data_IF_973910979032
#
_entry.id   IF_973910979032
#
_cell.length_a   1.000
_cell.length_b   1.000
_cell.length_c   1.000
_cell.angle_alpha   90.00
_cell.angle_beta   90.00
_cell.angle_gamma   90.00
#
_symmetry.space_group_name_H-M   'P 1'
#
loop_
_entity.id
_entity.type
_entity.pdbx_description
1 polymer ?
2 non-polymer ?
3 non-polymer ?
#
# COMPACT_ATOMS: atom_id res chain seq x y z
N UNK A 20 -7.39 -24.39 23.00
CA UNK A 20 -6.18 -24.83 22.21
C UNK A 20 -5.46 -23.58 21.67
N UNK A 21 -6.03 -22.99 20.61
CA UNK A 21 -5.46 -21.78 20.00
C UNK A 21 -6.08 -20.54 20.62
N UNK A 22 -6.95 -20.76 21.60
CA UNK A 22 -7.63 -19.69 22.30
C UNK A 22 -7.05 -19.47 23.70
N UNK A 23 -6.65 -20.57 24.33
CA UNK A 23 -6.07 -20.54 25.68
C UNK A 23 -4.62 -20.08 25.53
N UNK A 24 -4.30 -18.90 26.09
CA UNK A 24 -2.95 -18.33 26.02
C UNK A 24 -1.84 -19.16 26.65
N UNK A 25 -0.67 -19.15 26.02
CA UNK A 25 0.48 -19.89 26.52
C UNK A 25 1.16 -19.12 27.66
N UNK A 26 2.01 -19.80 28.45
CA UNK A 26 2.69 -19.14 29.55
C UNK A 26 3.54 -17.96 29.10
N UNK A 27 3.50 -16.86 29.85
CA UNK A 27 4.28 -15.67 29.52
C UNK A 27 5.80 -15.84 29.45
N UNK A 28 6.49 -14.72 29.21
CA UNK A 28 7.95 -14.67 29.11
C UNK A 28 8.36 -13.22 29.26
N UNK A 29 9.19 -12.93 30.26
CA UNK A 29 9.62 -11.56 30.48
C UNK A 29 10.57 -11.05 29.40
N UNK A 30 11.63 -11.81 29.15
CA UNK A 30 12.61 -11.41 28.16
C UNK A 30 11.97 -11.11 26.81
N UNK A 31 10.96 -11.90 26.45
CA UNK A 31 10.24 -11.72 25.19
C UNK A 31 9.19 -10.61 25.29
N UNK A 32 8.48 -10.57 26.41
CA UNK A 32 7.46 -9.58 26.64
C UNK A 32 8.12 -8.19 26.76
N UNK A 33 9.39 -8.18 27.09
CA UNK A 33 10.12 -6.93 27.23
C UNK A 33 10.49 -6.42 25.85
N UNK A 34 10.98 -7.33 25.02
CA UNK A 34 11.38 -7.04 23.65
C UNK A 34 10.23 -6.51 22.80
N UNK A 35 9.06 -7.14 22.95
CA UNK A 35 7.90 -6.76 22.17
C UNK A 35 7.23 -5.46 22.59
N UNK A 36 7.28 -5.14 23.87
CA UNK A 36 6.64 -3.92 24.32
C UNK A 36 7.66 -3.01 25.00
N UNK A 37 8.57 -2.48 24.19
CA UNK A 37 9.60 -1.59 24.70
C UNK A 37 9.00 -0.22 25.02
N UNK A 38 8.09 -0.20 25.98
CA UNK A 38 7.45 1.04 26.37
C UNK A 38 6.41 1.53 25.39
N UNK A 39 6.72 1.42 24.10
CA UNK A 39 5.79 1.87 23.07
C UNK A 39 5.68 3.38 23.05
N UNK A 40 5.09 3.93 24.11
CA UNK A 40 4.92 5.37 24.27
C UNK A 40 4.23 6.06 23.09
N UNK A 41 3.83 5.29 22.09
CA UNK A 41 3.18 5.86 20.93
C UNK A 41 1.67 5.61 20.89
N UNK A 42 0.91 6.69 20.97
CA UNK A 42 -0.54 6.59 20.93
C UNK A 42 -1.04 7.43 19.77
N UNK A 43 -2.16 7.00 19.18
CA UNK A 43 -2.72 7.72 18.04
C UNK A 43 -3.40 9.02 18.44
N UNK A 44 -3.50 9.94 17.48
CA UNK A 44 -4.15 11.24 17.69
C UNK A 44 -5.59 10.91 18.06
N UNK A 45 -5.83 10.65 19.35
CA UNK A 45 -7.15 10.25 19.79
C UNK A 45 -8.24 11.32 19.93
N UNK A 46 -8.00 12.54 19.45
CA UNK A 46 -9.02 13.57 19.58
C UNK A 46 -9.45 14.29 18.31
N UNK A 47 -8.58 14.32 17.30
CA UNK A 47 -8.89 14.98 16.04
C UNK A 47 -9.37 14.00 14.97
N UNK A 48 -9.83 12.83 15.40
CA UNK A 48 -10.35 11.81 14.49
C UNK A 48 -11.83 11.61 14.76
N UNK A 49 -12.21 11.78 16.02
CA UNK A 49 -13.60 11.64 16.42
C UNK A 49 -14.41 12.78 15.81
N UNK A 50 -13.70 13.70 15.16
CA UNK A 50 -14.30 14.86 14.51
C UNK A 50 -14.63 14.55 13.05
N UNK A 51 -14.10 13.44 12.56
CA UNK A 51 -14.32 13.02 11.18
C UNK A 51 -15.42 11.97 11.12
N UNK A 52 -16.31 12.07 10.11
CA UNK A 52 -17.42 11.15 9.91
C UNK A 52 -16.99 9.78 9.36
N UNK A 53 -17.84 8.77 9.54
CA UNK A 53 -17.55 7.42 9.05
C UNK A 53 -18.79 6.78 8.43
N UNK A 54 -18.88 6.84 7.11
CA UNK A 54 -20.03 6.29 6.41
C UNK A 54 -19.83 4.82 6.04
N UNK A 55 -20.81 3.99 6.37
CA UNK A 55 -20.75 2.55 6.07
C UNK A 55 -21.88 2.08 5.15
N UNK A 56 -21.52 1.79 3.91
CA UNK A 56 -22.43 1.33 2.87
C UNK A 56 -22.42 -0.18 2.68
N UNK A 57 -23.57 -0.76 2.30
CA UNK A 57 -23.63 -2.20 2.08
C UNK A 57 -24.83 -2.88 2.73
N UNK A 58 -25.11 -4.11 2.31
CA UNK A 58 -26.25 -4.86 2.84
C UNK A 58 -26.07 -5.45 4.23
N UNK A 59 -27.15 -5.46 5.00
CA UNK A 59 -27.15 -5.99 6.36
C UNK A 59 -25.85 -5.84 7.08
N UNK A 60 -25.27 -4.66 6.97
CA UNK A 60 -23.99 -4.37 7.62
C UNK A 60 -24.00 -4.52 9.14
N UNK A 61 -23.04 -5.31 9.68
CA UNK A 61 -22.96 -5.51 11.13
C UNK A 61 -22.72 -4.19 11.87
N UNK A 62 -23.58 -3.88 12.85
CA UNK A 62 -23.52 -2.67 13.68
C UNK A 62 -22.19 -2.43 14.41
N UNK A 63 -21.59 -1.26 14.18
CA UNK A 63 -20.32 -0.87 14.80
C UNK A 63 -20.26 -1.11 16.30
N UNK A 64 -19.09 -0.90 16.90
CA UNK A 64 -18.93 -1.10 18.33
C UNK A 64 -18.27 0.08 19.03
N UNK A 65 -18.57 0.23 20.32
CA UNK A 65 -18.02 1.31 21.11
C UNK A 65 -16.75 0.89 21.86
N UNK A 66 -16.85 -0.17 22.66
CA UNK A 66 -15.68 -0.63 23.40
C UNK A 66 -15.29 -2.01 22.87
N UNK A 67 -14.02 -2.36 23.01
CA UNK A 67 -13.53 -3.67 22.55
C UNK A 67 -14.31 -4.82 23.20
N UNK A 68 -15.15 -4.46 24.17
CA UNK A 68 -15.93 -5.44 24.89
C UNK A 68 -17.31 -5.66 24.29
N UNK A 69 -17.61 -4.96 23.21
CA UNK A 69 -18.92 -5.10 22.55
C UNK A 69 -19.00 -6.32 21.66
N UNK A 70 -17.98 -7.19 21.75
CA UNK A 70 -17.89 -8.42 20.96
C UNK A 70 -16.75 -9.26 21.54
N UNK A 71 -16.94 -10.58 21.60
CA UNK A 71 -15.91 -11.47 22.16
C UNK A 71 -14.61 -11.46 21.36
N UNK A 72 -13.63 -10.72 21.84
CA UNK A 72 -12.34 -10.65 21.16
C UNK A 72 -11.44 -11.80 21.62
N UNK A 73 -11.92 -12.62 22.54
CA UNK A 73 -11.14 -13.73 23.05
C UNK A 73 -10.11 -13.32 24.08
N UNK A 74 -9.71 -14.27 24.92
CA UNK A 74 -8.72 -14.02 25.98
C UNK A 74 -7.44 -13.33 25.53
N UNK A 75 -6.71 -14.00 24.63
CA UNK A 75 -5.44 -13.50 24.12
C UNK A 75 -5.46 -12.09 23.54
N UNK A 76 -6.43 -11.78 22.69
CA UNK A 76 -6.46 -10.43 22.11
C UNK A 76 -6.67 -9.40 23.21
N UNK A 77 -7.75 -9.55 23.97
CA UNK A 77 -8.04 -8.61 25.08
C UNK A 77 -6.80 -8.43 25.93
N UNK A 78 -6.10 -9.53 26.19
CA UNK A 78 -4.88 -9.48 26.97
C UNK A 78 -3.80 -8.63 26.36
N UNK A 79 -3.48 -8.88 25.09
CA UNK A 79 -2.45 -8.12 24.41
C UNK A 79 -2.84 -6.66 24.17
N UNK A 80 -4.13 -6.39 24.02
CA UNK A 80 -4.57 -5.02 23.80
C UNK A 80 -4.12 -4.18 24.97
N UNK A 81 -4.18 -4.74 26.17
CA UNK A 81 -3.72 -4.03 27.36
C UNK A 81 -2.23 -3.72 27.25
N UNK A 82 -1.40 -4.76 27.19
CA UNK A 82 0.05 -4.57 27.10
C UNK A 82 0.50 -3.58 26.03
N UNK A 83 -0.41 -3.11 25.17
CA UNK A 83 -0.05 -2.15 24.13
C UNK A 83 -0.63 -0.79 24.43
N UNK A 84 -1.27 -0.68 25.59
CA UNK A 84 -1.87 0.55 26.05
C UNK A 84 -2.93 1.13 25.12
N UNK A 85 -3.95 0.34 24.79
CA UNK A 85 -5.05 0.83 23.95
C UNK A 85 -6.25 0.86 24.88
N UNK A 86 -6.93 2.00 24.96
CA UNK A 86 -8.10 2.11 25.83
C UNK A 86 -9.35 1.72 25.08
N UNK A 87 -9.63 2.45 24.00
CA UNK A 87 -10.79 2.18 23.19
C UNK A 87 -10.42 2.24 21.71
N UNK A 88 -11.29 1.69 20.85
CA UNK A 88 -11.08 1.65 19.40
C UNK A 88 -11.19 3.00 18.69
N UNK A 89 -10.29 3.24 17.74
CA UNK A 89 -10.32 4.47 16.96
C UNK A 89 -11.61 4.44 16.13
N UNK A 90 -11.92 5.53 15.39
CA UNK A 90 -13.14 5.59 14.57
C UNK A 90 -13.33 4.42 13.62
N UNK A 91 -12.39 4.28 12.68
CA UNK A 91 -12.42 3.20 11.68
C UNK A 91 -12.51 1.85 12.39
N UNK A 92 -11.76 1.72 13.48
CA UNK A 92 -11.75 0.49 14.26
C UNK A 92 -13.10 0.18 14.89
N UNK A 93 -13.99 1.17 14.94
CA UNK A 93 -15.30 0.96 15.55
C UNK A 93 -16.24 0.24 14.59
N UNK A 94 -16.07 0.47 13.30
CA UNK A 94 -16.93 -0.16 12.29
C UNK A 94 -16.23 -1.33 11.65
N UNK A 95 -14.91 -1.23 11.52
CA UNK A 95 -14.12 -2.28 10.89
C UNK A 95 -14.12 -3.59 11.65
N UNK A 96 -13.85 -3.52 12.94
CA UNK A 96 -13.80 -4.72 13.76
C UNK A 96 -15.05 -5.58 13.65
N UNK A 97 -16.22 -5.07 14.04
CA UNK A 97 -17.37 -5.96 13.92
C UNK A 97 -17.66 -6.48 12.50
N UNK A 98 -17.26 -5.72 11.48
CA UNK A 98 -17.48 -6.13 10.09
C UNK A 98 -16.64 -7.39 9.78
N UNK A 99 -15.37 -7.34 10.15
CA UNK A 99 -14.45 -8.45 9.91
C UNK A 99 -14.80 -9.63 10.81
N UNK A 100 -15.17 -9.33 12.05
CA UNK A 100 -15.54 -10.36 13.00
C UNK A 100 -16.73 -11.18 12.47
N UNK A 101 -17.72 -10.54 11.86
CA UNK A 101 -18.87 -11.28 11.31
C UNK A 101 -18.55 -11.82 9.90
N UNK A 102 -17.26 -11.93 9.62
CA UNK A 102 -16.77 -12.45 8.35
C UNK A 102 -17.31 -11.87 7.06
N UNK A 103 -17.35 -10.54 6.97
CA UNK A 103 -17.82 -9.83 5.77
C UNK A 103 -16.62 -9.21 5.09
N UNK A 104 -16.59 -9.16 3.76
CA UNK A 104 -15.47 -8.53 3.09
C UNK A 104 -15.53 -7.00 3.30
N UNK A 105 -14.40 -6.33 3.17
CA UNK A 105 -14.34 -4.90 3.45
C UNK A 105 -13.40 -4.09 2.55
N UNK A 106 -13.88 -2.92 2.12
CA UNK A 106 -13.12 -1.97 1.31
C UNK A 106 -13.10 -0.72 2.16
N UNK A 107 -11.95 -0.36 2.72
CA UNK A 107 -11.88 0.80 3.59
C UNK A 107 -10.94 1.91 3.17
N UNK A 108 -11.43 3.15 3.28
CA UNK A 108 -10.68 4.35 2.92
C UNK A 108 -10.55 5.27 4.14
N UNK A 109 -9.30 5.59 4.50
CA UNK A 109 -9.06 6.46 5.64
C UNK A 109 -7.61 6.94 5.61
N UNK A 110 -7.39 8.19 6.04
CA UNK A 110 -6.04 8.76 6.04
C UNK A 110 -5.16 8.22 7.14
N UNK A 111 -3.86 8.17 6.87
CA UNK A 111 -2.91 7.67 7.85
C UNK A 111 -3.22 8.16 9.25
N UNK A 112 -2.76 7.41 10.25
CA UNK A 112 -3.00 7.76 11.64
C UNK A 112 -4.38 7.40 12.13
N UNK A 113 -5.22 6.89 11.23
CA UNK A 113 -6.58 6.52 11.61
C UNK A 113 -6.62 5.29 12.49
N UNK A 114 -5.55 4.49 12.43
CA UNK A 114 -5.47 3.27 13.22
C UNK A 114 -5.93 2.07 12.42
N UNK A 115 -5.60 2.09 11.13
CA UNK A 115 -5.99 1.04 10.23
C UNK A 115 -5.34 -0.32 10.53
N UNK A 116 -4.04 -0.34 10.80
CA UNK A 116 -3.33 -1.60 11.07
C UNK A 116 -3.95 -2.47 12.15
N UNK A 117 -4.22 -1.89 13.31
CA UNK A 117 -4.83 -2.65 14.39
C UNK A 117 -6.24 -3.07 14.01
N UNK A 118 -6.90 -2.26 13.17
CA UNK A 118 -8.27 -2.56 12.75
C UNK A 118 -8.46 -3.87 11.98
N UNK A 119 -7.41 -4.36 11.33
CA UNK A 119 -7.57 -5.61 10.62
C UNK A 119 -6.82 -6.76 11.30
N UNK A 120 -5.72 -6.45 11.98
CA UNK A 120 -4.98 -7.50 12.67
C UNK A 120 -5.79 -8.07 13.82
N UNK A 121 -6.27 -7.21 14.71
CA UNK A 121 -7.03 -7.68 15.85
C UNK A 121 -8.16 -8.66 15.51
N UNK A 122 -9.16 -8.21 14.73
CA UNK A 122 -10.24 -9.15 14.41
C UNK A 122 -9.76 -10.43 13.74
N UNK A 123 -8.77 -10.31 12.84
CA UNK A 123 -8.24 -11.48 12.14
C UNK A 123 -7.63 -12.47 13.13
N UNK A 124 -6.70 -11.98 13.94
CA UNK A 124 -6.05 -12.82 14.93
C UNK A 124 -7.10 -13.40 15.86
N UNK A 125 -7.97 -12.55 16.36
CA UNK A 125 -9.04 -12.99 17.23
C UNK A 125 -9.82 -14.16 16.62
N UNK A 126 -9.90 -14.22 15.30
CA UNK A 126 -10.61 -15.27 14.58
C UNK A 126 -9.83 -16.57 14.50
N UNK A 127 -8.54 -16.44 14.23
CA UNK A 127 -7.66 -17.59 14.15
C UNK A 127 -7.65 -18.27 15.51
N UNK A 128 -7.40 -17.50 16.56
CA UNK A 128 -7.41 -18.07 17.89
C UNK A 128 -8.74 -18.76 18.13
N UNK A 129 -9.83 -18.08 17.78
CA UNK A 129 -11.17 -18.64 17.95
C UNK A 129 -11.39 -19.92 17.15
N UNK A 130 -11.33 -19.80 15.82
CA UNK A 130 -11.56 -20.93 14.91
C UNK A 130 -10.41 -21.93 14.74
N UNK A 131 -9.23 -21.64 15.26
CA UNK A 131 -8.13 -22.58 15.07
C UNK A 131 -7.49 -22.37 13.71
N UNK A 132 -6.43 -23.12 13.36
CA UNK A 132 -5.73 -22.98 12.07
C UNK A 132 -6.28 -23.74 10.87
N UNK A 133 -7.31 -24.56 11.07
CA UNK A 133 -7.85 -25.34 9.97
C UNK A 133 -7.38 -26.77 10.13
N UNK A 134 -8.15 -27.73 9.64
CA UNK A 134 -7.78 -29.12 9.77
C UNK A 134 -6.59 -29.47 8.89
N UNK A 135 -6.42 -28.75 7.81
CA UNK A 135 -5.30 -29.01 6.90
C UNK A 135 -3.99 -28.83 7.66
N UNK A 136 -3.82 -27.70 8.34
CA UNK A 136 -2.59 -27.47 9.08
C UNK A 136 -2.51 -28.42 10.25
N UNK A 137 -3.59 -28.48 11.03
CA UNK A 137 -3.63 -29.36 12.19
C UNK A 137 -3.12 -30.75 11.84
N UNK A 138 -3.82 -31.40 10.91
CA UNK A 138 -3.43 -32.73 10.49
C UNK A 138 -2.25 -32.69 9.52
N UNK A 139 -1.29 -31.80 9.77
CA UNK A 139 -0.11 -31.70 8.90
C UNK A 139 1.12 -31.48 9.78
N UNK A 140 0.86 -31.05 11.01
CA UNK A 140 1.90 -30.82 12.01
C UNK A 140 2.07 -32.13 12.74
N UNK A 141 0.95 -32.81 12.96
CA UNK A 141 0.95 -34.09 13.65
C UNK A 141 1.30 -35.23 12.71
N UNK A 142 1.56 -34.87 11.45
CA UNK A 142 1.96 -35.83 10.45
C UNK A 142 3.48 -35.73 10.43
N UNK A 143 4.16 -36.88 10.54
CA UNK A 143 5.61 -36.90 10.57
C UNK A 143 6.31 -36.24 9.39
N UNK A 144 5.62 -35.32 8.72
CA UNK A 144 6.20 -34.62 7.57
C UNK A 144 7.09 -33.48 8.04
N UNK A 145 7.97 -33.77 8.99
CA UNK A 145 8.88 -32.76 9.53
C UNK A 145 9.89 -32.30 8.47
N UNK A 146 10.50 -31.15 8.71
CA UNK A 146 11.47 -30.61 7.77
C UNK A 146 11.21 -29.14 7.46
N UNK A 147 11.59 -28.71 6.26
CA UNK A 147 11.38 -27.33 5.84
C UNK A 147 10.98 -27.25 4.38
N UNK A 148 9.88 -27.91 4.04
CA UNK A 148 9.39 -27.90 2.67
C UNK A 148 8.77 -26.56 2.26
N UNK A 149 7.48 -26.44 2.49
CA UNK A 149 6.71 -25.25 2.12
C UNK A 149 5.75 -24.80 3.22
N UNK A 150 5.75 -23.50 3.52
CA UNK A 150 4.89 -22.92 4.56
C UNK A 150 3.59 -22.37 3.98
N UNK A 151 2.49 -22.57 4.70
CA UNK A 151 1.20 -22.09 4.25
C UNK A 151 0.62 -21.11 5.23
N UNK A 152 0.72 -19.80 4.94
CA UNK A 152 0.14 -18.82 5.88
C UNK A 152 -1.39 -18.92 5.95
N UNK A 153 -1.93 -18.63 7.12
CA UNK A 153 -3.37 -18.65 7.37
C UNK A 153 -3.95 -17.27 7.00
N UNK A 154 -3.08 -16.28 7.02
CA UNK A 154 -3.46 -14.92 6.69
C UNK A 154 -2.34 -14.21 5.96
N UNK A 155 -2.69 -13.46 4.93
CA UNK A 155 -1.70 -12.75 4.15
C UNK A 155 -2.00 -11.26 4.11
N UNK A 156 -0.98 -10.46 4.37
CA UNK A 156 -1.15 -9.03 4.32
C UNK A 156 -0.12 -8.51 3.32
N UNK A 157 -0.63 -8.01 2.20
CA UNK A 157 0.20 -7.44 1.15
C UNK A 157 0.39 -5.97 1.48
N UNK A 158 1.62 -5.49 1.33
CA UNK A 158 1.96 -4.11 1.63
C UNK A 158 2.85 -3.53 0.54
N UNK A 159 2.75 -2.21 0.32
CA UNK A 159 3.52 -1.48 -0.70
C UNK A 159 5.03 -1.37 -0.49
N UNK A 160 5.44 -1.16 0.76
CA UNK A 160 6.85 -0.98 1.04
C UNK A 160 7.33 -1.66 2.30
N UNK A 161 8.64 -1.88 2.34
CA UNK A 161 9.33 -2.49 3.48
C UNK A 161 9.05 -1.70 4.75
N UNK A 162 8.98 -0.38 4.63
CA UNK A 162 8.73 0.44 5.80
C UNK A 162 7.40 0.04 6.46
N UNK A 163 6.31 0.09 5.71
CA UNK A 163 5.00 -0.26 6.23
C UNK A 163 4.85 -1.75 6.52
N UNK A 164 5.47 -2.58 5.68
CA UNK A 164 5.39 -4.03 5.87
C UNK A 164 5.87 -4.39 7.26
N UNK A 165 7.01 -3.83 7.65
CA UNK A 165 7.58 -4.09 8.97
C UNK A 165 6.75 -3.52 10.11
N UNK A 166 6.16 -2.34 9.93
CA UNK A 166 5.34 -1.77 10.98
C UNK A 166 4.20 -2.74 11.30
N UNK A 167 3.54 -3.22 10.25
CA UNK A 167 2.43 -4.14 10.39
C UNK A 167 2.94 -5.34 11.16
N UNK A 168 4.04 -5.90 10.66
CA UNK A 168 4.68 -7.04 11.30
C UNK A 168 4.89 -6.82 12.80
N UNK A 169 5.59 -5.74 13.15
CA UNK A 169 5.82 -5.39 14.55
C UNK A 169 4.52 -5.42 15.33
N UNK A 170 3.48 -4.85 14.74
CA UNK A 170 2.16 -4.78 15.35
C UNK A 170 1.64 -6.19 15.63
N UNK A 171 1.80 -7.07 14.65
CA UNK A 171 1.34 -8.46 14.76
C UNK A 171 2.08 -9.22 15.88
N UNK A 172 3.38 -8.99 16.02
CA UNK A 172 4.17 -9.63 17.06
C UNK A 172 3.55 -9.36 18.44
N UNK A 173 3.08 -8.12 18.62
CA UNK A 173 2.47 -7.71 19.87
C UNK A 173 1.16 -8.44 20.11
N UNK A 174 0.22 -8.30 19.18
CA UNK A 174 -1.10 -8.93 19.30
C UNK A 174 -1.12 -10.44 19.24
N UNK A 175 -0.02 -11.05 18.80
CA UNK A 175 0.05 -12.50 18.71
C UNK A 175 1.00 -13.03 19.76
N UNK A 176 1.29 -12.19 20.75
CA UNK A 176 2.14 -12.55 21.87
C UNK A 176 1.36 -13.58 22.68
N UNK A 177 2.02 -14.69 23.00
CA UNK A 177 1.41 -15.76 23.78
C UNK A 177 0.34 -16.57 23.04
N UNK A 178 0.61 -16.90 21.78
CA UNK A 178 -0.32 -17.67 20.99
C UNK A 178 0.43 -18.60 20.05
N UNK A 179 -0.32 -19.49 19.37
CA UNK A 179 0.25 -20.44 18.42
C UNK A 179 0.62 -19.73 17.12
N UNK A 180 0.23 -18.47 16.97
CA UNK A 180 0.49 -17.75 15.73
C UNK A 180 1.81 -17.00 15.64
N UNK A 181 2.68 -17.42 14.72
CA UNK A 181 3.95 -16.74 14.54
C UNK A 181 3.87 -15.81 13.33
N UNK A 182 4.06 -14.50 13.54
CA UNK A 182 4.00 -13.56 12.42
C UNK A 182 5.35 -13.67 11.70
N UNK A 183 5.42 -13.21 10.47
CA UNK A 183 6.67 -13.25 9.72
C UNK A 183 6.55 -12.30 8.55
N UNK A 184 7.59 -11.52 8.28
CA UNK A 184 7.55 -10.57 7.16
C UNK A 184 8.68 -10.75 6.15
N UNK A 185 8.40 -10.46 4.88
CA UNK A 185 9.38 -10.55 3.81
C UNK A 185 9.18 -9.35 2.86
N UNK A 186 10.22 -8.99 2.13
CA UNK A 186 10.18 -7.86 1.19
C UNK A 186 11.41 -7.82 0.29
N UNK A 187 11.35 -6.97 -0.73
CA UNK A 187 12.46 -6.86 -1.67
C UNK A 187 13.59 -5.96 -1.19
N UNK A 188 14.76 -6.10 -1.82
CA UNK A 188 15.91 -5.31 -1.44
C UNK A 188 16.54 -5.83 -0.17
N UNK A 189 16.60 -7.15 -0.03
CA UNK A 189 17.18 -7.80 1.13
C UNK A 189 17.60 -9.19 0.73
N UNK A 190 18.42 -9.85 1.54
CA UNK A 190 18.86 -11.19 1.19
C UNK A 190 17.66 -12.11 1.31
N UNK A 191 17.24 -12.65 0.18
CA UNK A 191 16.09 -13.55 0.18
C UNK A 191 16.38 -14.79 1.00
N UNK A 192 17.59 -15.33 0.83
CA UNK A 192 17.97 -16.54 1.55
C UNK A 192 17.75 -16.44 3.06
N UNK A 193 18.02 -15.28 3.63
CA UNK A 193 17.83 -15.09 5.06
C UNK A 193 16.34 -15.17 5.37
N UNK A 194 15.54 -14.41 4.63
CA UNK A 194 14.08 -14.39 4.80
C UNK A 194 13.52 -15.79 4.64
N UNK A 195 14.01 -16.52 3.64
CA UNK A 195 13.55 -17.87 3.42
C UNK A 195 13.76 -18.69 4.69
N UNK A 196 14.93 -18.57 5.30
CA UNK A 196 15.19 -19.33 6.52
C UNK A 196 14.21 -18.92 7.62
N UNK A 197 13.86 -17.62 7.66
CA UNK A 197 12.92 -17.10 8.66
C UNK A 197 11.53 -17.73 8.48
N UNK A 198 11.08 -17.86 7.23
CA UNK A 198 9.79 -18.46 6.92
C UNK A 198 9.76 -19.86 7.49
N UNK A 199 10.78 -20.63 7.16
CA UNK A 199 10.90 -22.01 7.61
C UNK A 199 10.67 -22.15 9.12
N UNK A 200 10.89 -21.08 9.85
CA UNK A 200 10.74 -21.10 11.30
C UNK A 200 9.29 -20.98 11.77
N UNK A 201 8.38 -20.63 10.85
CA UNK A 201 6.99 -20.50 11.23
C UNK A 201 6.20 -19.42 10.51
N UNK A 202 5.03 -19.82 10.02
CA UNK A 202 4.18 -18.90 9.29
C UNK A 202 2.71 -19.13 9.56
N UNK A 203 1.99 -18.06 9.87
CA UNK A 203 0.56 -18.15 10.13
C UNK A 203 -0.06 -16.85 9.68
N UNK A 204 0.75 -15.81 9.77
CA UNK A 204 0.37 -14.47 9.37
C UNK A 204 1.59 -13.93 8.68
N UNK A 205 1.60 -14.01 7.35
CA UNK A 205 2.72 -13.55 6.54
C UNK A 205 2.42 -12.17 5.98
N UNK A 206 3.34 -11.24 6.21
CA UNK A 206 3.20 -9.89 5.72
C UNK A 206 4.28 -9.79 4.67
N UNK A 207 3.89 -9.40 3.45
CA UNK A 207 4.87 -9.32 2.37
C UNK A 207 4.56 -8.25 1.36
N UNK A 208 5.53 -7.99 0.50
CA UNK A 208 5.35 -7.02 -0.57
C UNK A 208 5.21 -7.89 -1.82
N UNK A 209 4.25 -7.56 -2.68
CA UNK A 209 3.90 -8.23 -3.93
C UNK A 209 5.00 -9.01 -4.61
N UNK A 210 6.02 -8.31 -5.06
CA UNK A 210 7.10 -8.96 -5.76
C UNK A 210 7.77 -10.12 -5.05
N UNK A 211 8.19 -9.89 -3.81
CA UNK A 211 8.86 -10.91 -3.03
C UNK A 211 7.97 -12.13 -2.77
N UNK A 212 6.72 -11.89 -2.39
CA UNK A 212 5.81 -13.00 -2.14
C UNK A 212 5.67 -13.89 -3.37
N UNK A 213 5.73 -13.29 -4.55
CA UNK A 213 5.61 -14.04 -5.78
C UNK A 213 6.88 -14.85 -5.98
N UNK A 214 8.01 -14.23 -5.68
CA UNK A 214 9.31 -14.87 -5.81
C UNK A 214 9.33 -16.09 -4.88
N UNK A 215 8.95 -15.89 -3.62
CA UNK A 215 8.92 -16.97 -2.65
C UNK A 215 8.06 -18.10 -3.19
N UNK A 216 6.88 -17.74 -3.72
CA UNK A 216 5.96 -18.72 -4.28
C UNK A 216 6.63 -19.55 -5.38
N UNK A 217 7.22 -18.87 -6.37
CA UNK A 217 7.89 -19.56 -7.47
C UNK A 217 8.94 -20.52 -6.93
N UNK A 218 9.59 -20.13 -5.84
CA UNK A 218 10.61 -20.95 -5.19
C UNK A 218 10.02 -22.05 -4.31
N UNK A 219 8.70 -22.25 -4.41
CA UNK A 219 8.02 -23.28 -3.64
C UNK A 219 8.14 -23.20 -2.14
N UNK A 220 8.44 -22.01 -1.62
CA UNK A 220 8.61 -21.78 -0.19
C UNK A 220 7.30 -21.39 0.52
N UNK A 221 6.36 -20.84 -0.23
CA UNK A 221 5.08 -20.40 0.30
C UNK A 221 3.91 -20.96 -0.49
N UNK A 222 2.84 -21.29 0.24
CA UNK A 222 1.64 -21.82 -0.36
C UNK A 222 0.47 -20.99 0.12
N UNK A 223 -0.53 -20.78 -0.73
CA UNK A 223 -1.68 -19.98 -0.32
C UNK A 223 -2.93 -20.84 -0.20
N UNK A 224 -2.76 -22.15 -0.22
CA UNK A 224 -3.88 -23.08 -0.13
C UNK A 224 -4.79 -22.89 1.08
N UNK A 225 -4.23 -22.45 2.19
CA UNK A 225 -5.04 -22.31 3.38
C UNK A 225 -5.18 -20.91 3.89
N UNK A 226 -4.96 -19.93 3.01
CA UNK A 226 -5.08 -18.54 3.41
C UNK A 226 -6.55 -18.18 3.50
N UNK A 227 -7.02 -17.86 4.69
CA UNK A 227 -8.42 -17.51 4.92
C UNK A 227 -8.65 -16.02 5.10
N UNK A 228 -7.57 -15.28 5.37
CA UNK A 228 -7.67 -13.85 5.58
C UNK A 228 -6.66 -13.13 4.72
N UNK A 229 -7.17 -12.43 3.72
CA UNK A 229 -6.37 -11.66 2.77
C UNK A 229 -6.60 -10.20 3.03
N UNK A 230 -5.50 -9.44 3.10
CA UNK A 230 -5.58 -8.00 3.36
C UNK A 230 -4.63 -7.28 2.43
N UNK A 231 -5.15 -6.31 1.69
CA UNK A 231 -4.29 -5.54 0.80
C UNK A 231 -4.20 -4.17 1.46
N UNK A 232 -3.07 -3.91 2.08
CA UNK A 232 -2.88 -2.67 2.77
C UNK A 232 -2.33 -1.60 1.82
N UNK A 233 -3.06 -0.49 1.70
CA UNK A 233 -2.68 0.62 0.83
C UNK A 233 -2.66 0.14 -0.62
N UNK A 234 -3.80 -0.41 -1.04
CA UNK A 234 -3.95 -0.95 -2.38
C UNK A 234 -3.59 0.06 -3.46
N UNK A 235 -4.03 1.30 -3.28
CA UNK A 235 -3.76 2.36 -4.24
C UNK A 235 -2.27 2.61 -4.30
N UNK A 236 -1.64 2.74 -3.13
CA UNK A 236 -0.21 2.99 -3.07
C UNK A 236 0.57 1.84 -3.71
N UNK A 237 0.05 0.62 -3.57
CA UNK A 237 0.72 -0.55 -4.16
C UNK A 237 0.67 -0.52 -5.68
N UNK A 238 -0.49 -0.17 -6.20
CA UNK A 238 -0.67 -0.10 -7.64
C UNK A 238 0.25 0.94 -8.22
N UNK A 239 0.36 2.07 -7.52
CA UNK A 239 1.24 3.16 -7.95
C UNK A 239 2.59 2.57 -8.33
N UNK A 240 3.22 1.91 -7.37
CA UNK A 240 4.51 1.27 -7.58
C UNK A 240 4.41 0.07 -8.54
N UNK A 241 3.40 0.10 -9.41
CA UNK A 241 3.20 -0.95 -10.41
C UNK A 241 3.18 -2.39 -9.93
N UNK A 242 2.34 -2.69 -8.95
CA UNK A 242 2.26 -4.05 -8.43
C UNK A 242 1.05 -4.87 -8.90
N UNK A 243 0.06 -4.23 -9.52
CA UNK A 243 -1.16 -4.94 -9.92
C UNK A 243 -0.95 -6.36 -10.43
N UNK A 244 -0.05 -6.53 -11.42
CA UNK A 244 0.24 -7.83 -12.01
C UNK A 244 0.49 -8.92 -10.98
N UNK A 245 1.37 -8.65 -10.03
CA UNK A 245 1.70 -9.62 -8.99
C UNK A 245 0.50 -9.83 -8.09
N UNK A 246 -0.11 -8.73 -7.67
CA UNK A 246 -1.29 -8.82 -6.81
C UNK A 246 -2.30 -9.79 -7.41
N UNK A 247 -2.57 -9.65 -8.71
CA UNK A 247 -3.51 -10.55 -9.37
C UNK A 247 -2.91 -11.94 -9.49
N UNK A 248 -1.64 -12.02 -9.84
CA UNK A 248 -0.98 -13.32 -9.97
C UNK A 248 -1.18 -14.02 -8.63
N UNK A 249 -0.88 -13.32 -7.56
CA UNK A 249 -1.01 -13.83 -6.21
C UNK A 249 -2.43 -14.29 -5.90
N UNK A 250 -3.37 -13.36 -5.95
CA UNK A 250 -4.78 -13.66 -5.67
C UNK A 250 -5.46 -14.60 -6.67
N UNK A 251 -5.77 -14.06 -7.85
CA UNK A 251 -6.48 -14.77 -8.91
C UNK A 251 -5.78 -15.93 -9.61
N UNK A 252 -4.47 -15.84 -9.81
CA UNK A 252 -3.75 -16.88 -10.55
C UNK A 252 -3.12 -18.03 -9.77
N UNK A 253 -3.41 -18.15 -8.48
CA UNK A 253 -2.79 -19.23 -7.74
C UNK A 253 -3.72 -20.09 -6.91
N UNK A 254 -3.09 -20.91 -6.07
CA UNK A 254 -3.75 -21.84 -5.15
C UNK A 254 -4.59 -21.19 -4.06
N UNK A 255 -4.69 -19.86 -4.07
CA UNK A 255 -5.48 -19.18 -3.06
C UNK A 255 -6.98 -19.41 -3.21
N UNK A 256 -7.67 -19.65 -2.09
CA UNK A 256 -9.11 -19.91 -2.07
C UNK A 256 -9.85 -18.71 -2.66
N UNK A 257 -10.95 -18.97 -3.39
CA UNK A 257 -11.80 -17.96 -4.04
C UNK A 257 -12.58 -17.13 -3.04
N UNK A 258 -13.21 -16.03 -3.47
CA UNK A 258 -13.97 -15.22 -2.52
C UNK A 258 -15.19 -15.97 -2.05
N UNK A 259 -15.61 -15.69 -0.82
CA UNK A 259 -16.75 -16.40 -0.26
C UNK A 259 -16.13 -17.45 0.64
N UNK A 260 -14.99 -17.96 0.24
CA UNK A 260 -14.27 -18.95 1.02
C UNK A 260 -13.26 -18.20 1.91
N UNK A 261 -12.48 -17.33 1.29
CA UNK A 261 -11.48 -16.54 1.99
C UNK A 261 -12.08 -15.18 2.23
N UNK A 262 -11.67 -14.55 3.32
CA UNK A 262 -12.16 -13.24 3.67
C UNK A 262 -11.13 -12.21 3.25
N UNK A 263 -11.58 -11.21 2.51
CA UNK A 263 -10.69 -10.19 1.99
C UNK A 263 -10.96 -8.79 2.52
N UNK A 264 -9.91 -8.01 2.66
CA UNK A 264 -10.01 -6.64 3.14
C UNK A 264 -9.02 -5.78 2.38
N UNK A 265 -9.52 -4.66 1.87
CA UNK A 265 -8.69 -3.71 1.14
C UNK A 265 -8.68 -2.41 1.92
N UNK A 266 -7.51 -1.80 2.01
CA UNK A 266 -7.35 -0.54 2.70
C UNK A 266 -6.60 0.38 1.77
N UNK A 267 -7.15 1.56 1.49
CA UNK A 267 -6.49 2.54 0.63
C UNK A 267 -7.14 3.90 0.77
N UNK A 268 -6.31 4.93 0.93
CA UNK A 268 -6.78 6.30 1.12
C UNK A 268 -7.56 6.84 -0.06
N UNK A 269 -7.03 6.65 -1.27
CA UNK A 269 -7.73 7.13 -2.46
C UNK A 269 -8.54 5.98 -3.03
N UNK A 270 -9.56 6.31 -3.81
CA UNK A 270 -10.45 5.31 -4.38
C UNK A 270 -10.69 5.45 -5.90
N UNK A 271 -9.61 5.41 -6.69
CA UNK A 271 -9.65 5.53 -8.16
C UNK A 271 -10.33 4.37 -8.85
N UNK A 272 -10.70 4.57 -10.11
CA UNK A 272 -11.38 3.52 -10.87
C UNK A 272 -10.62 2.19 -10.89
N UNK A 273 -9.28 2.22 -10.89
CA UNK A 273 -8.52 0.97 -10.93
C UNK A 273 -8.58 0.22 -9.61
N UNK A 274 -9.00 0.91 -8.56
CA UNK A 274 -9.14 0.29 -7.25
C UNK A 274 -10.57 -0.22 -7.08
N UNK A 275 -11.50 0.46 -7.75
CA UNK A 275 -12.91 0.09 -7.73
C UNK A 275 -13.04 -1.22 -8.48
N UNK A 276 -12.29 -1.34 -9.57
CA UNK A 276 -12.32 -2.55 -10.37
C UNK A 276 -11.60 -3.68 -9.67
N UNK A 277 -10.71 -3.34 -8.74
CA UNK A 277 -9.96 -4.35 -8.01
C UNK A 277 -10.85 -4.81 -6.87
N UNK A 278 -11.43 -3.85 -6.16
CA UNK A 278 -12.31 -4.18 -5.06
C UNK A 278 -13.48 -4.98 -5.60
N UNK A 279 -13.74 -4.83 -6.89
CA UNK A 279 -14.83 -5.53 -7.56
C UNK A 279 -14.55 -7.00 -7.71
N UNK A 280 -13.41 -7.35 -8.28
CA UNK A 280 -13.07 -8.76 -8.48
C UNK A 280 -12.65 -9.50 -7.22
N UNK A 281 -11.96 -8.81 -6.31
CA UNK A 281 -11.47 -9.42 -5.07
C UNK A 281 -12.44 -9.50 -3.90
N UNK A 282 -13.21 -8.44 -3.66
CA UNK A 282 -14.14 -8.46 -2.54
C UNK A 282 -15.46 -9.12 -2.91
N UNK A 283 -16.19 -9.59 -1.90
CA UNK A 283 -17.46 -10.28 -2.11
C UNK A 283 -18.52 -9.78 -1.13
N UNK A 284 -19.62 -9.23 -1.68
CA UNK A 284 -20.71 -8.70 -0.86
C UNK A 284 -20.06 -7.95 0.28
N UNK A 285 -19.23 -6.98 -0.09
CA UNK A 285 -18.46 -6.20 0.86
C UNK A 285 -19.12 -4.93 1.35
N UNK A 286 -18.62 -4.42 2.46
CA UNK A 286 -19.11 -3.18 3.03
C UNK A 286 -18.09 -2.11 2.71
N UNK A 287 -18.58 -0.94 2.27
CA UNK A 287 -17.70 0.17 1.96
C UNK A 287 -17.60 1.00 3.22
N UNK A 288 -16.37 1.34 3.58
CA UNK A 288 -16.16 2.12 4.78
C UNK A 288 -15.32 3.32 4.43
N UNK A 289 -15.91 4.51 4.57
CA UNK A 289 -15.20 5.74 4.25
C UNK A 289 -15.23 6.69 5.43
N UNK A 290 -14.06 7.13 5.88
CA UNK A 290 -14.00 8.06 7.00
C UNK A 290 -13.45 9.41 6.51
N UNK A 291 -14.20 10.04 5.61
CA UNK A 291 -13.78 11.33 5.07
C UNK A 291 -14.09 11.50 3.60
N UNK A 292 -13.16 12.12 2.89
CA UNK A 292 -13.31 12.39 1.46
C UNK A 292 -13.11 11.16 0.57
N UNK A 293 -14.06 10.96 -0.35
CA UNK A 293 -14.00 9.84 -1.28
C UNK A 293 -13.12 10.27 -2.46
N UNK A 294 -11.85 10.52 -2.19
CA UNK A 294 -10.93 10.95 -3.22
C UNK A 294 -10.65 10.01 -4.39
N UNK A 295 -10.75 10.52 -5.61
CA UNK A 295 -10.46 9.74 -6.80
C UNK A 295 -8.93 9.73 -6.92
N UNK A 296 -8.31 10.76 -6.35
CA UNK A 296 -6.86 10.97 -6.32
C UNK A 296 -6.62 11.59 -4.95
N UNK A 297 -5.37 11.82 -4.59
CA UNK A 297 -5.07 12.42 -3.30
C UNK A 297 -5.63 13.84 -3.15
N UNK A 298 -6.40 14.04 -2.08
CA UNK A 298 -7.02 15.32 -1.77
C UNK A 298 -6.02 16.48 -1.84
N UNK A 299 -4.84 16.24 -1.28
CA UNK A 299 -3.77 17.22 -1.19
C UNK A 299 -2.74 17.13 -2.31
N UNK A 300 -3.16 17.43 -3.55
CA UNK A 300 -2.27 17.34 -4.72
C UNK A 300 -2.81 18.23 -5.85
N UNK A 301 -1.98 19.13 -6.37
CA UNK A 301 -2.44 20.03 -7.44
C UNK A 301 -2.06 19.62 -8.85
N UNK A 302 -3.05 19.69 -9.73
CA UNK A 302 -2.86 19.30 -11.11
C UNK A 302 -3.00 20.42 -12.11
N UNK A 303 -1.90 20.70 -12.80
CA UNK A 303 -1.89 21.73 -13.81
C UNK A 303 -1.50 21.13 -15.13
N UNK A 304 -2.43 21.17 -16.08
CA UNK A 304 -2.19 20.67 -17.43
C UNK A 304 -1.97 21.85 -18.35
N UNK A 305 -0.86 21.82 -19.08
CA UNK A 305 -0.52 22.90 -19.98
C UNK A 305 -0.10 22.34 -21.34
N UNK A 306 -0.50 23.05 -22.39
CA UNK A 306 -0.19 22.66 -23.76
C UNK A 306 1.24 23.07 -24.14
N UNK A 307 2.04 22.12 -24.63
CA UNK A 307 3.41 22.43 -25.00
C UNK A 307 3.85 21.56 -26.19
N UNK A 308 4.23 22.21 -27.28
CA UNK A 308 4.72 21.50 -28.47
C UNK A 308 6.02 20.80 -28.06
N UNK A 309 6.36 19.73 -28.76
CA UNK A 309 7.57 19.00 -28.43
C UNK A 309 8.80 19.89 -28.34
N UNK A 310 8.92 20.82 -29.30
CA UNK A 310 10.06 21.73 -29.34
C UNK A 310 10.17 22.59 -28.11
N UNK A 311 9.05 23.20 -27.71
CA UNK A 311 9.02 24.07 -26.55
C UNK A 311 9.16 23.36 -25.20
N UNK A 312 9.08 22.03 -25.22
CA UNK A 312 9.18 21.24 -23.98
C UNK A 312 10.40 21.46 -23.10
N UNK A 313 11.61 21.34 -23.65
CA UNK A 313 12.78 21.52 -22.80
C UNK A 313 12.90 22.91 -22.17
N UNK A 314 12.66 23.93 -22.98
CA UNK A 314 12.72 25.31 -22.49
C UNK A 314 11.64 25.52 -21.43
N UNK A 315 10.46 24.96 -21.70
CA UNK A 315 9.34 25.08 -20.79
C UNK A 315 9.67 24.40 -19.46
N UNK A 316 10.33 23.24 -19.54
CA UNK A 316 10.73 22.50 -18.35
C UNK A 316 11.75 23.35 -17.59
N UNK A 317 12.71 23.91 -18.33
CA UNK A 317 13.74 24.76 -17.73
C UNK A 317 13.13 25.92 -16.95
N UNK A 318 12.23 26.68 -17.58
CA UNK A 318 11.59 27.78 -16.87
C UNK A 318 10.94 27.22 -15.61
N UNK A 319 10.34 26.04 -15.75
CA UNK A 319 9.67 25.36 -14.64
C UNK A 319 10.66 25.05 -13.51
N UNK A 320 11.89 24.68 -13.86
CA UNK A 320 12.89 24.39 -12.87
C UNK A 320 13.43 25.66 -12.19
N UNK A 321 13.79 26.68 -12.98
CA UNK A 321 14.28 27.91 -12.39
C UNK A 321 13.28 28.33 -11.32
N UNK A 322 12.00 28.22 -11.63
CA UNK A 322 10.96 28.57 -10.67
C UNK A 322 11.00 27.60 -9.51
N UNK A 323 11.25 26.32 -9.81
CA UNK A 323 11.30 25.28 -8.78
C UNK A 323 11.84 25.75 -7.45
N UNK A 324 13.13 26.11 -7.42
CA UNK A 324 13.74 26.57 -6.18
C UNK A 324 13.23 25.73 -5.02
N UNK A 325 12.35 26.32 -4.20
CA UNK A 325 11.72 25.68 -3.05
C UNK A 325 12.56 24.68 -2.26
N UNK A 326 13.79 24.43 -2.68
CA UNK A 326 14.63 23.46 -2.00
C UNK A 326 13.81 22.17 -1.89
N UNK A 327 13.09 21.88 -2.97
CA UNK A 327 12.23 20.71 -3.04
C UNK A 327 12.77 19.69 -4.04
N UNK A 328 12.09 18.56 -4.12
CA UNK A 328 12.51 17.52 -5.05
C UNK A 328 11.56 17.48 -6.23
N UNK A 329 12.12 17.17 -7.39
CA UNK A 329 11.35 17.08 -8.61
C UNK A 329 11.52 15.73 -9.27
N UNK A 330 10.40 15.09 -9.60
CA UNK A 330 10.41 13.79 -10.26
C UNK A 330 9.89 14.06 -11.67
N UNK A 331 10.73 13.76 -12.67
CA UNK A 331 10.37 14.02 -14.05
C UNK A 331 10.18 12.73 -14.85
N UNK A 332 8.93 12.46 -15.24
CA UNK A 332 8.61 11.24 -15.98
C UNK A 332 8.69 11.48 -17.48
N UNK A 333 9.22 10.50 -18.21
CA UNK A 333 9.28 10.60 -19.67
C UNK A 333 8.78 9.26 -20.16
N UNK A 334 8.46 9.16 -21.45
CA UNK A 334 7.90 7.92 -21.96
C UNK A 334 8.88 6.81 -22.27
N UNK A 335 10.04 7.13 -22.83
CA UNK A 335 10.99 6.08 -23.17
C UNK A 335 12.33 6.24 -22.46
N UNK A 336 13.01 5.12 -22.25
CA UNK A 336 14.30 5.11 -21.58
C UNK A 336 15.30 5.86 -22.45
N UNK A 337 15.04 5.85 -23.76
CA UNK A 337 15.89 6.53 -24.72
C UNK A 337 15.90 8.02 -24.36
N UNK A 338 14.71 8.61 -24.32
CA UNK A 338 14.57 10.02 -23.99
C UNK A 338 14.87 10.35 -22.54
N UNK A 339 14.70 9.39 -21.65
CA UNK A 339 14.98 9.64 -20.24
C UNK A 339 16.47 9.93 -20.15
N UNK A 340 17.21 9.30 -21.06
CA UNK A 340 18.66 9.46 -21.12
C UNK A 340 19.04 10.79 -21.75
N UNK A 341 18.63 11.01 -22.99
CA UNK A 341 18.94 12.25 -23.70
C UNK A 341 18.45 13.49 -22.96
N UNK A 342 17.45 13.32 -22.10
CA UNK A 342 16.92 14.44 -21.34
C UNK A 342 17.75 14.59 -20.08
N UNK A 343 18.17 13.47 -19.52
CA UNK A 343 19.00 13.49 -18.31
C UNK A 343 20.33 14.09 -18.73
N UNK A 344 20.70 13.80 -19.98
CA UNK A 344 21.93 14.30 -20.57
C UNK A 344 21.79 15.82 -20.72
N UNK A 345 20.73 16.24 -21.42
CA UNK A 345 20.43 17.66 -21.66
C UNK A 345 20.44 18.50 -20.38
N UNK A 346 19.86 17.95 -19.31
CA UNK A 346 19.78 18.63 -18.03
C UNK A 346 21.10 18.77 -17.28
N UNK A 347 21.98 17.77 -17.41
CA UNK A 347 23.28 17.82 -16.75
C UNK A 347 24.06 18.89 -17.51
N UNK A 348 23.96 18.81 -18.84
CA UNK A 348 24.62 19.72 -19.77
C UNK A 348 24.29 21.19 -19.50
N UNK A 349 23.02 21.48 -19.21
CA UNK A 349 22.57 22.85 -18.92
C UNK A 349 22.97 23.27 -17.51
N UNK A 350 23.74 22.43 -16.83
CA UNK A 350 24.19 22.73 -15.49
C UNK A 350 23.14 22.48 -14.41
N UNK A 351 22.67 21.24 -14.33
CA UNK A 351 21.68 20.86 -13.34
C UNK A 351 22.06 19.58 -12.59
N UNK A 352 21.90 19.64 -11.26
CA UNK A 352 22.22 18.51 -10.40
C UNK A 352 21.08 17.48 -10.46
N UNK A 353 21.13 16.63 -11.48
CA UNK A 353 20.09 15.62 -11.66
C UNK A 353 20.67 14.22 -11.81
N UNK A 354 19.88 13.23 -11.40
CA UNK A 354 20.27 11.83 -11.49
C UNK A 354 19.24 11.02 -12.26
N UNK A 355 19.50 9.73 -12.45
CA UNK A 355 18.58 8.90 -13.19
C UNK A 355 18.45 7.47 -12.70
N UNK A 356 17.20 7.04 -12.54
CA UNK A 356 16.89 5.70 -12.07
C UNK A 356 17.21 4.70 -13.19
N UNK A 357 17.97 3.66 -12.87
CA UNK A 357 18.33 2.64 -13.85
C UNK A 357 17.33 1.50 -13.86
N UNK A 358 16.67 1.31 -15.00
CA UNK A 358 15.69 0.25 -15.12
C UNK A 358 16.26 -1.13 -14.89
N UNK A 359 17.23 -1.51 -15.71
CA UNK A 359 17.88 -2.83 -15.63
C UNK A 359 18.32 -3.26 -14.24
N UNK A 360 19.16 -2.45 -13.60
CA UNK A 360 19.67 -2.76 -12.26
C UNK A 360 18.59 -3.26 -11.32
N UNK A 361 19.00 -4.05 -10.33
CA UNK A 361 18.09 -4.62 -9.35
C UNK A 361 17.49 -3.50 -8.51
N UNK A 362 16.35 -3.76 -7.88
CA UNK A 362 15.72 -2.75 -7.06
C UNK A 362 16.49 -2.56 -5.75
N UNK A 363 17.57 -3.31 -5.60
CA UNK A 363 18.39 -3.18 -4.40
C UNK A 363 19.41 -2.09 -4.69
N UNK A 364 19.91 -2.06 -5.92
CA UNK A 364 20.87 -1.04 -6.33
C UNK A 364 20.11 0.25 -6.59
N UNK A 365 18.87 0.09 -7.07
CA UNK A 365 18.02 1.24 -7.37
C UNK A 365 17.62 1.98 -6.10
N UNK A 366 17.35 1.25 -5.02
CA UNK A 366 16.96 1.90 -3.76
C UNK A 366 18.18 2.62 -3.19
N UNK A 367 19.34 2.35 -3.79
CA UNK A 367 20.62 2.95 -3.40
C UNK A 367 20.83 4.31 -4.09
N UNK A 368 20.62 4.34 -5.40
CA UNK A 368 20.77 5.57 -6.16
C UNK A 368 19.90 6.68 -5.57
N UNK A 369 18.77 6.32 -4.99
CA UNK A 369 17.86 7.28 -4.39
C UNK A 369 18.41 7.86 -3.09
N UNK A 370 19.37 7.16 -2.49
CA UNK A 370 19.96 7.62 -1.24
C UNK A 370 20.65 8.97 -1.41
N UNK A 371 20.94 9.35 -2.66
CA UNK A 371 21.60 10.62 -2.92
C UNK A 371 20.60 11.66 -3.45
N UNK A 372 19.53 11.20 -4.09
CA UNK A 372 18.47 12.08 -4.60
C UNK A 372 17.78 12.67 -3.36
N UNK A 373 17.67 11.82 -2.33
CA UNK A 373 17.04 12.15 -1.06
C UNK A 373 17.72 13.29 -0.28
N UNK A 374 19.05 13.20 -0.14
CA UNK A 374 19.80 14.20 0.62
C UNK A 374 20.06 15.52 -0.11
N UNK A 375 19.18 15.90 -1.02
CA UNK A 375 19.35 17.15 -1.72
C UNK A 375 20.32 17.07 -2.89
N UNK A 376 21.52 16.53 -2.66
CA UNK A 376 22.57 16.38 -3.67
C UNK A 376 22.13 16.56 -5.13
N UNK A 377 21.02 15.91 -5.51
CA UNK A 377 20.48 16.01 -6.86
C UNK A 377 18.96 16.07 -6.75
N UNK A 378 18.42 17.27 -6.52
CA UNK A 378 16.98 17.54 -6.37
C UNK A 378 16.11 17.19 -7.57
N UNK A 379 16.76 16.76 -8.65
CA UNK A 379 16.05 16.39 -9.87
C UNK A 379 16.23 14.89 -10.10
N UNK A 380 15.14 14.21 -10.46
CA UNK A 380 15.20 12.78 -10.73
C UNK A 380 14.38 12.50 -11.97
N UNK A 381 15.03 11.97 -12.99
CA UNK A 381 14.37 11.65 -14.24
C UNK A 381 14.29 10.15 -14.34
N UNK A 382 13.09 9.63 -14.55
CA UNK A 382 12.89 8.20 -14.67
C UNK A 382 11.68 7.95 -15.53
N UNK A 383 11.55 6.71 -16.01
CA UNK A 383 10.41 6.32 -16.81
C UNK A 383 9.48 5.53 -15.89
N UNK A 384 8.29 5.21 -16.39
CA UNK A 384 7.30 4.46 -15.63
C UNK A 384 7.96 3.20 -15.06
N UNK A 385 8.42 2.37 -15.98
CA UNK A 385 9.09 1.11 -15.67
C UNK A 385 10.20 1.29 -14.62
N UNK A 386 11.28 1.95 -15.01
CA UNK A 386 12.42 2.21 -14.15
C UNK A 386 12.12 2.41 -12.66
N UNK A 387 10.99 3.03 -12.33
CA UNK A 387 10.66 3.25 -10.92
C UNK A 387 9.71 2.20 -10.35
N UNK A 388 9.09 1.42 -11.23
CA UNK A 388 8.16 0.37 -10.81
C UNK A 388 8.83 -0.50 -9.76
N UNK A 389 8.47 -0.30 -8.50
CA UNK A 389 9.03 -1.08 -7.42
C UNK A 389 9.65 -0.21 -6.34
N UNK A 390 10.20 0.93 -6.75
CA UNK A 390 10.86 1.86 -5.84
C UNK A 390 9.94 2.73 -4.99
N UNK A 391 10.37 3.01 -3.78
CA UNK A 391 9.61 3.87 -2.88
C UNK A 391 10.28 5.24 -2.93
N UNK A 392 9.97 6.01 -3.98
CA UNK A 392 10.52 7.36 -4.17
C UNK A 392 9.64 8.35 -3.44
N UNK A 393 9.90 8.54 -2.16
CA UNK A 393 9.09 9.48 -1.38
C UNK A 393 9.87 10.76 -1.15
N UNK A 394 9.18 11.78 -0.65
CA UNK A 394 9.81 13.06 -0.39
C UNK A 394 9.88 13.90 -1.66
N UNK A 395 8.82 13.84 -2.48
CA UNK A 395 8.77 14.58 -3.75
C UNK A 395 7.63 15.62 -3.82
N UNK A 396 8.00 16.90 -3.89
CA UNK A 396 7.02 17.98 -3.94
C UNK A 396 6.53 18.28 -5.34
N UNK A 397 7.37 18.02 -6.34
CA UNK A 397 6.96 18.31 -7.70
C UNK A 397 7.17 17.14 -8.67
N UNK A 398 6.07 16.72 -9.26
CA UNK A 398 6.09 15.65 -10.26
C UNK A 398 5.62 16.30 -11.55
N UNK A 399 6.47 16.29 -12.56
CA UNK A 399 6.10 16.86 -13.84
C UNK A 399 6.12 15.80 -14.93
N UNK A 400 5.00 15.71 -15.64
CA UNK A 400 4.85 14.76 -16.72
C UNK A 400 5.38 15.36 -18.00
N UNK A 401 6.65 15.14 -18.28
CA UNK A 401 7.27 15.68 -19.47
C UNK A 401 6.55 15.13 -20.69
N UNK A 402 6.11 13.88 -20.59
CA UNK A 402 5.35 13.20 -21.62
C UNK A 402 4.16 12.65 -20.87
N UNK A 403 3.07 12.41 -21.56
CA UNK A 403 1.90 11.83 -20.91
C UNK A 403 1.79 10.39 -21.38
N UNK A 404 1.20 9.52 -20.56
CA UNK A 404 1.04 8.11 -20.92
C UNK A 404 -0.20 7.88 -21.79
N UNK A 405 -0.38 6.64 -22.24
CA UNK A 405 -1.52 6.28 -23.08
C UNK A 405 -2.81 6.19 -22.27
N UNK A 406 -2.73 5.71 -21.05
CA UNK A 406 -3.91 5.55 -20.21
C UNK A 406 -4.00 6.51 -19.02
N UNK A 407 -5.23 6.87 -18.67
CA UNK A 407 -5.43 7.77 -17.56
C UNK A 407 -5.12 7.00 -16.28
N UNK A 408 -4.97 5.68 -16.42
CA UNK A 408 -4.66 4.81 -15.29
C UNK A 408 -3.24 5.16 -14.86
N UNK A 409 -2.33 5.04 -15.82
CA UNK A 409 -0.91 5.35 -15.63
C UNK A 409 -0.81 6.77 -15.07
N UNK A 410 -1.52 7.71 -15.69
CA UNK A 410 -1.50 9.10 -15.23
C UNK A 410 -1.67 9.13 -13.72
N UNK A 411 -2.74 8.48 -13.25
CA UNK A 411 -3.04 8.45 -11.83
C UNK A 411 -1.90 7.98 -10.94
N UNK A 412 -1.36 6.79 -11.17
CA UNK A 412 -0.29 6.39 -10.29
C UNK A 412 1.08 6.94 -10.67
N UNK A 413 1.05 7.97 -11.50
CA UNK A 413 2.26 8.64 -11.90
C UNK A 413 2.28 9.91 -11.08
N UNK A 414 1.12 10.56 -10.94
CA UNK A 414 1.04 11.78 -10.14
C UNK A 414 0.88 11.35 -8.69
N UNK A 415 0.77 10.05 -8.49
CA UNK A 415 0.61 9.50 -7.16
C UNK A 415 1.87 9.69 -6.36
N UNK A 416 3.02 9.52 -7.02
CA UNK A 416 4.32 9.66 -6.37
C UNK A 416 4.48 10.96 -5.57
N UNK A 417 3.54 11.89 -5.70
CA UNK A 417 3.64 13.13 -4.96
C UNK A 417 2.40 13.40 -4.13
N UNK A 418 2.49 14.40 -3.25
CA UNK A 418 1.37 14.74 -2.41
C UNK A 418 1.18 13.78 -1.25
N UNK A 419 2.28 13.21 -0.76
CA UNK A 419 2.19 12.28 0.35
C UNK A 419 1.69 13.00 1.60
N UNK A 420 0.79 12.34 2.31
CA UNK A 420 0.16 12.89 3.51
C UNK A 420 0.97 13.96 4.24
N UNK A 421 0.26 15.02 4.65
CA UNK A 421 0.91 16.11 5.34
C UNK A 421 0.99 17.38 4.52
N UNK A 422 1.94 17.40 3.59
CA UNK A 422 2.18 18.56 2.72
C UNK A 422 1.65 18.34 1.31
N UNK A 423 1.32 19.45 0.63
CA UNK A 423 0.80 19.38 -0.73
C UNK A 423 1.92 19.31 -1.78
N UNK A 424 1.68 18.53 -2.82
CA UNK A 424 2.65 18.40 -3.88
C UNK A 424 2.03 18.93 -5.16
N UNK A 425 2.85 19.08 -6.19
CA UNK A 425 2.35 19.59 -7.45
C UNK A 425 2.65 18.63 -8.59
N UNK A 426 1.72 18.55 -9.54
CA UNK A 426 1.90 17.68 -10.68
C UNK A 426 1.55 18.45 -11.96
N UNK A 427 2.61 18.89 -12.64
CA UNK A 427 2.48 19.63 -13.89
C UNK A 427 2.66 18.64 -15.04
N UNK A 428 1.81 18.76 -16.05
CA UNK A 428 1.84 17.86 -17.19
C UNK A 428 1.84 18.63 -18.50
N UNK A 429 2.77 18.25 -19.38
CA UNK A 429 2.87 18.85 -20.70
C UNK A 429 1.98 18.02 -21.59
N UNK A 430 1.08 18.69 -22.28
CA UNK A 430 0.11 18.04 -23.14
C UNK A 430 0.16 18.69 -24.50
N UNK A 431 0.14 17.89 -25.55
CA UNK A 431 0.10 18.40 -26.92
C UNK A 431 -0.62 17.37 -27.78
N UNK A 432 -0.68 17.58 -29.09
CA UNK A 432 -1.40 16.67 -29.99
C UNK A 432 -1.08 15.18 -29.80
N UNK A 433 0.18 14.88 -29.50
CA UNK A 433 0.65 13.51 -29.33
C UNK A 433 -0.19 12.66 -28.37
N UNK A 434 -1.01 13.30 -27.56
CA UNK A 434 -1.84 12.55 -26.63
C UNK A 434 -3.25 13.14 -26.52
N UNK A 435 -3.89 13.30 -27.67
CA UNK A 435 -5.22 13.85 -27.69
C UNK A 435 -6.22 12.77 -27.26
N UNK A 436 -5.79 11.52 -27.35
CA UNK A 436 -6.63 10.38 -26.97
C UNK A 436 -7.03 10.40 -25.49
N UNK A 437 -6.04 10.52 -24.63
CA UNK A 437 -6.28 10.56 -23.19
C UNK A 437 -6.95 11.87 -22.77
N UNK A 438 -7.52 12.60 -23.74
CA UNK A 438 -8.17 13.87 -23.44
C UNK A 438 -9.35 13.81 -22.49
N UNK A 439 -10.42 13.17 -22.97
CA UNK A 439 -11.66 13.04 -22.22
C UNK A 439 -11.44 12.53 -20.79
N UNK A 440 -10.62 11.50 -20.63
CA UNK A 440 -10.33 10.95 -19.30
C UNK A 440 -9.63 11.95 -18.38
N UNK A 441 -8.67 12.70 -18.93
CA UNK A 441 -7.91 13.70 -18.17
C UNK A 441 -8.84 14.84 -17.71
N UNK A 442 -9.75 15.22 -18.59
CA UNK A 442 -10.72 16.27 -18.31
C UNK A 442 -11.59 15.85 -17.13
N UNK A 443 -12.21 14.68 -17.25
CA UNK A 443 -13.07 14.14 -16.19
C UNK A 443 -12.33 14.11 -14.87
N UNK A 444 -11.11 13.58 -14.92
CA UNK A 444 -10.27 13.46 -13.74
C UNK A 444 -10.11 14.81 -13.04
N UNK A 445 -9.94 15.87 -13.82
CA UNK A 445 -9.76 17.20 -13.25
C UNK A 445 -11.05 17.75 -12.69
N UNK A 446 -12.14 17.48 -13.40
CA UNK A 446 -13.45 17.93 -12.92
C UNK A 446 -13.64 17.31 -11.53
N UNK A 447 -13.53 15.98 -11.46
CA UNK A 447 -13.68 15.25 -10.21
C UNK A 447 -12.81 15.82 -9.10
N UNK A 448 -11.50 15.85 -9.32
CA UNK A 448 -10.56 16.35 -8.32
C UNK A 448 -10.67 17.85 -8.06
N UNK A 449 -11.62 18.50 -8.74
CA UNK A 449 -11.87 19.93 -8.63
C UNK A 449 -10.59 20.74 -8.85
N UNK A 450 -9.98 20.54 -10.01
CA UNK A 450 -8.76 21.22 -10.41
C UNK A 450 -9.15 22.20 -11.50
N UNK A 451 -8.23 23.09 -11.85
CA UNK A 451 -8.53 24.07 -12.88
C UNK A 451 -8.49 23.35 -14.22
N UNK A 452 -9.47 23.63 -15.08
CA UNK A 452 -9.52 22.98 -16.38
C UNK A 452 -9.31 23.97 -17.52
N UNK A 453 -8.26 23.75 -18.33
CA UNK A 453 -7.97 24.62 -19.47
C UNK A 453 -9.13 24.60 -20.47
N UNK A 454 -9.58 25.79 -20.88
CA UNK A 454 -10.66 25.91 -21.84
C UNK A 454 -10.36 25.10 -23.09
N UNK A 455 -9.11 25.10 -23.53
CA UNK A 455 -8.76 24.35 -24.73
C UNK A 455 -8.97 22.84 -24.54
N UNK A 456 -8.81 22.37 -23.31
CA UNK A 456 -8.99 20.96 -23.00
C UNK A 456 -10.46 20.59 -23.22
N UNK A 457 -11.36 21.40 -22.66
CA UNK A 457 -12.80 21.18 -22.81
C UNK A 457 -13.13 21.16 -24.29
N UNK A 458 -12.60 22.13 -25.03
CA UNK A 458 -12.86 22.22 -26.45
C UNK A 458 -12.38 21.00 -27.23
N UNK A 459 -11.20 20.46 -26.91
CA UNK A 459 -10.66 19.30 -27.60
C UNK A 459 -11.24 17.96 -27.14
N UNK A 460 -12.47 17.99 -26.63
CA UNK A 460 -13.13 16.77 -26.16
C UNK A 460 -14.49 16.69 -26.86
N UNK A 461 -14.85 17.77 -27.55
CA UNK A 461 -16.12 17.91 -28.28
C UNK A 461 -17.24 18.39 -27.37
#
# INVERSE_FOLDING_TARGET
>A
MGSSHHHHHHSSGLVPRGSDWSKPLPPSERLEQELFSGGNTGINFEKYDDIPVEATGNNCPPHIESFSDVEMGEIIMGNIELTRYTRPTPVQKHAIPIIKEKRDLMACAQTGSGKTAAFLLPILSQIYSDGPGEALRAMKENGRYGRRKQYPISLVLAPTRELAVQIYEEARKFSYRSRVRPCVVYGGADIGQQIRDLERGCHLLVATPGRLVDMMERGKIGLDFCKYLVLDEADRMLVMGFEPQIRRIVEQDTMPPKGVRHTMMFSATFPKEIQMLARDFLDEYIFLAVGRVGSTSENITQKVVWVEESDKRSFLLDLLNATGKDSLTLVFVETKKGADSLEDFLYHEGYACTSIHGDRSQRDREEALHQFRSGKSPILVATAVAARGLDISNVKHVINFDLPSDIEEYVHRIGRTGRVGNLGLATSFFNERNINITKDLLDLLVEAKQEVPSWLENMAYEHHYKG
#
